data_IF_781426960302
#
_entry.id   IF_781426960302
#
_cell.length_a   1.000
_cell.length_b   1.000
_cell.length_c   1.000
_cell.angle_alpha   90.00
_cell.angle_beta   90.00
_cell.angle_gamma   90.00
#
_symmetry.space_group_name_H-M   'P 1'
#
loop_
_entity.id
_entity.type
_entity.pdbx_description
1 polymer ?
#
# COMPACT_ATOMS: atom_id res chain seq x y z
N UNK A 1 24.20 44.98 -2.62
CA UNK A 1 22.76 44.62 -2.65
C UNK A 1 23.00 43.41 -3.36
N UNK A 2 22.49 41.93 -2.69
CA UNK A 2 23.53 41.00 -3.49
C UNK A 2 22.55 40.64 -4.96
N UNK A 3 23.58 40.24 -5.70
CA UNK A 3 22.76 40.29 -7.11
C UNK A 3 22.04 38.97 -7.19
N UNK A 4 20.56 39.57 -7.57
CA UNK A 4 19.61 37.92 -7.47
C UNK A 4 20.02 37.12 -8.84
N UNK A 5 20.04 35.78 -8.62
CA UNK A 5 20.05 34.77 -9.47
C UNK A 5 19.46 34.72 -11.24
N UNK A 6 20.19 34.84 -12.28
CA UNK A 6 19.58 35.15 -13.48
C UNK A 6 18.77 34.29 -13.70
N UNK A 7 17.71 35.03 -14.79
CA UNK A 7 16.54 34.05 -15.28
C UNK A 7 17.30 32.60 -15.99
N UNK A 8 17.86 32.43 -16.26
CA UNK A 8 19.12 31.53 -16.86
C UNK A 8 19.25 30.45 -15.83
N UNK A 9 19.70 31.15 -14.76
CA UNK A 9 20.08 30.14 -13.96
C UNK A 9 18.96 29.47 -12.56
N UNK A 10 17.89 30.53 -12.88
CA UNK A 10 16.72 30.01 -12.37
C UNK A 10 16.04 28.98 -12.69
N UNK A 11 16.06 28.59 -14.17
CA UNK A 11 15.84 27.96 -15.69
C UNK A 11 16.80 26.50 -15.65
N UNK A 12 17.84 26.97 -15.09
CA UNK A 12 18.63 25.59 -15.18
C UNK A 12 18.64 24.86 -13.47
N UNK A 13 18.83 25.86 -12.34
CA UNK A 13 18.16 24.87 -10.96
C UNK A 13 16.84 24.64 -11.05
N UNK A 14 15.64 24.74 -11.42
CA UNK A 14 14.18 24.12 -11.44
C UNK A 14 13.97 23.47 -12.64
N UNK A 15 15.23 22.82 -13.48
CA UNK A 15 15.07 21.53 -14.70
C UNK A 15 13.38 21.52 -15.32
N UNK A 16 13.40 20.66 -15.05
CA UNK A 16 12.16 19.66 -16.07
C UNK A 16 10.98 20.65 -15.28
N UNK A 17 10.88 20.88 -14.54
CA UNK A 17 10.04 21.57 -13.46
C UNK A 17 9.50 22.98 -13.58
N UNK A 18 10.55 23.47 -14.36
CA UNK A 18 9.96 24.94 -14.66
C UNK A 18 9.41 25.03 -16.37
N UNK A 19 9.86 24.00 -16.67
CA UNK A 19 8.87 24.22 -17.95
C UNK A 19 7.62 23.34 -18.49
N UNK A 20 7.66 22.32 -16.96
CA UNK A 20 6.21 21.81 -17.26
C UNK A 20 5.19 22.01 -16.57
N UNK A 21 5.25 23.85 -16.44
CA UNK A 21 4.08 24.38 -15.52
C UNK A 21 2.68 24.68 -16.51
N UNK A 22 3.30 25.09 -17.61
CA UNK A 22 2.57 25.33 -18.20
C UNK A 22 1.33 24.01 -19.00
N UNK A 23 2.32 23.00 -19.12
CA UNK A 23 1.42 21.40 -19.12
C UNK A 23 1.02 21.17 -18.36
N UNK A 24 1.59 21.34 -17.10
CA UNK A 24 0.36 20.85 -15.33
C UNK A 24 -0.64 21.65 -15.33
N UNK A 25 -0.90 22.76 -15.84
CA UNK A 25 -1.75 23.83 -16.14
C UNK A 25 -2.83 23.48 -16.88
N UNK A 26 -2.37 23.08 -18.18
CA UNK A 26 -3.08 22.70 -19.47
C UNK A 26 -3.51 21.22 -19.19
N UNK A 27 -3.40 20.24 -18.56
CA UNK A 27 -4.01 19.20 -18.20
C UNK A 27 -4.85 19.33 -17.15
N UNK A 28 -4.54 20.14 -15.84
CA UNK A 28 -5.21 20.92 -15.12
C UNK A 28 -6.64 21.04 -15.45
N UNK A 29 -7.10 22.26 -16.32
CA UNK A 29 -7.84 22.83 -17.75
C UNK A 29 -8.59 21.72 -18.33
N UNK A 30 -7.98 21.10 -18.56
CA UNK A 30 -8.62 19.26 -19.83
C UNK A 30 -9.40 18.85 -18.87
N UNK A 31 -8.72 18.68 -17.39
CA UNK A 31 -9.48 17.94 -16.23
C UNK A 31 -10.46 18.51 -16.10
N UNK A 32 -10.46 19.57 -15.51
CA UNK A 32 -11.72 20.59 -15.06
C UNK A 32 -13.34 20.69 -16.01
N UNK A 33 -12.50 20.72 -17.45
CA UNK A 33 -13.71 21.10 -18.39
C UNK A 33 -13.98 19.34 -18.71
N UNK A 34 -13.67 18.67 -18.10
CA UNK A 34 -13.84 17.36 -18.73
C UNK A 34 -14.89 17.03 -17.37
N UNK A 35 -14.40 17.53 -16.37
CA UNK A 35 -15.57 17.32 -15.17
C UNK A 35 -16.69 18.01 -15.45
N UNK A 36 -16.71 19.60 -15.81
CA UNK A 36 -17.54 20.35 -15.62
C UNK A 36 -18.39 19.70 -16.82
N UNK A 37 -18.38 19.28 -18.26
CA UNK A 37 -19.35 18.60 -19.52
C UNK A 37 -19.60 17.05 -18.76
N UNK A 38 -19.34 16.31 -17.93
CA UNK A 38 -19.65 15.62 -17.02
C UNK A 38 -20.44 15.49 -16.43
N UNK A 39 -20.67 16.82 -14.91
CA UNK A 39 -21.81 17.16 -14.61
C UNK A 39 -22.92 18.02 -15.34
N UNK A 40 -22.79 18.44 -16.59
CA UNK A 40 -23.95 18.88 -16.99
C UNK A 40 -24.29 18.16 -17.86
N UNK A 41 -24.12 17.14 -18.31
CA UNK A 41 -24.45 15.68 -18.83
C UNK A 41 -25.03 15.35 -18.02
N UNK A 42 -24.50 14.90 -16.46
CA UNK A 42 -25.49 13.94 -15.68
C UNK A 42 -26.95 15.21 -15.05
N UNK A 43 -26.53 16.54 -15.29
CA UNK A 43 -27.61 17.44 -14.89
C UNK A 43 -28.67 16.94 -15.80
N UNK A 44 -28.40 16.99 -17.21
CA UNK A 44 -29.40 16.97 -18.24
C UNK A 44 -29.81 15.80 -18.40
N UNK A 45 -28.98 14.58 -18.27
CA UNK A 45 -29.83 13.21 -17.96
C UNK A 45 -30.65 13.18 -16.91
N UNK A 46 -30.27 13.49 -15.95
CA UNK A 46 -31.30 13.00 -14.66
C UNK A 46 -32.51 14.15 -14.78
N UNK A 47 -32.58 15.59 -15.21
CA UNK A 47 -33.66 16.35 -16.06
C UNK A 47 -34.74 15.38 -16.99
N UNK A 48 -34.17 14.76 -17.34
CA UNK A 48 -35.04 13.99 -18.93
C UNK A 48 -35.46 12.71 -18.22
N UNK A 49 -34.58 12.12 -16.81
CA UNK A 49 -34.98 10.69 -16.30
C UNK A 49 -36.29 10.25 -16.82
N UNK A 50 -37.45 11.17 -15.90
CA UNK A 50 -38.59 11.31 -15.32
C UNK A 50 -39.51 10.86 -17.06
N UNK A 51 -38.93 11.99 -17.73
CA UNK A 51 -39.70 12.33 -18.97
C UNK A 51 -39.42 11.09 -20.17
N UNK A 52 -39.15 9.66 -19.94
CA UNK A 52 -38.64 8.82 -21.03
C UNK A 52 -39.00 7.76 -20.67
N UNK A 53 -40.14 6.92 -21.43
CA UNK A 53 -40.41 5.56 -21.92
C UNK A 53 -39.95 4.59 -20.96
N UNK A 54 -40.48 3.29 -19.90
CA UNK A 54 -40.05 2.74 -19.65
C UNK A 54 -38.96 1.86 -20.58
N UNK A 55 -39.25 1.08 -21.72
CA UNK A 55 -38.38 0.92 -22.75
C UNK A 55 -37.04 1.69 -22.80
N UNK A 56 -37.70 2.93 -23.47
CA UNK A 56 -36.03 3.58 -23.41
C UNK A 56 -35.20 3.79 -22.20
N UNK A 57 -35.90 3.72 -20.76
CA UNK A 57 -34.95 3.70 -19.92
C UNK A 57 -34.28 2.65 -18.94
N UNK A 58 -35.01 1.24 -20.02
CA UNK A 58 -34.17 -0.01 -19.89
C UNK A 58 -33.21 0.26 -21.27
N UNK A 59 -33.09 0.23 -22.20
CA UNK A 59 -32.19 1.04 -23.02
C UNK A 59 -31.12 1.16 -22.81
N UNK A 60 -31.33 2.78 -22.34
CA UNK A 60 -30.29 3.71 -21.61
C UNK A 60 -29.92 2.57 -20.51
N UNK A 61 -30.38 2.26 -19.82
CA UNK A 61 -29.97 1.60 -18.54
C UNK A 61 -29.02 0.43 -19.02
N UNK A 62 -29.03 0.00 -20.11
CA UNK A 62 -27.93 -1.32 -20.63
C UNK A 62 -26.97 -0.58 -21.13
N UNK A 63 -27.31 0.40 -21.88
CA UNK A 63 -26.12 0.95 -22.75
C UNK A 63 -25.15 1.80 -21.61
N UNK A 64 -25.63 2.25 -20.73
CA UNK A 64 -24.85 2.78 -18.82
C UNK A 64 -23.80 1.88 -18.75
N UNK A 65 -24.64 0.56 -18.84
CA UNK A 65 -23.74 -0.76 -17.61
C UNK A 65 -22.82 -0.75 -18.74
N UNK A 66 -22.68 -0.62 -20.16
CA UNK A 66 -21.94 -1.30 -21.28
C UNK A 66 -21.09 -0.44 -21.44
N UNK A 67 -20.92 1.28 -20.77
CA UNK A 67 -20.70 2.19 -21.16
C UNK A 67 -19.23 1.99 -19.49
N UNK A 68 -19.63 1.83 -18.54
CA UNK A 68 -19.36 1.24 -17.40
C UNK A 68 -18.55 0.38 -17.46
N UNK A 69 -18.68 -0.79 -18.25
CA UNK A 69 -17.56 -2.03 -18.30
C UNK A 69 -16.67 -1.62 -19.45
N UNK A 70 -16.55 -0.90 -20.29
CA UNK A 70 -15.86 -0.27 -21.32
C UNK A 70 -14.86 0.75 -20.44
N UNK A 71 -15.20 1.42 -19.49
CA UNK A 71 -14.58 2.54 -18.69
C UNK A 71 -13.37 1.61 -18.04
N UNK A 72 -14.37 0.09 -16.90
CA UNK A 72 -13.42 -0.14 -16.22
C UNK A 72 -12.26 -1.16 -16.55
N UNK A 73 -12.79 -1.65 -18.09
CA UNK A 73 -11.70 -2.17 -19.16
C UNK A 73 -10.48 -1.50 -19.50
N UNK A 74 -10.98 0.09 -19.84
CA UNK A 74 -9.61 0.80 -20.12
C UNK A 74 -9.27 1.12 -18.77
N UNK A 75 -9.44 1.26 -17.77
CA UNK A 75 -8.92 1.59 -16.58
C UNK A 75 -7.85 0.52 -15.71
N UNK A 76 -8.91 -0.98 -15.94
CA UNK A 76 -7.95 -2.07 -15.95
C UNK A 76 -6.58 -1.78 -16.98
N UNK A 77 -6.99 -2.10 -18.21
CA UNK A 77 -5.54 -2.18 -19.00
C UNK A 77 -4.56 -0.98 -18.43
N UNK A 78 -4.76 0.37 -17.98
CA UNK A 78 -4.30 1.16 -18.13
C UNK A 78 -3.14 0.89 -16.81
N UNK A 79 -3.88 0.77 -15.86
CA UNK A 79 -3.59 0.01 -14.65
C UNK A 79 -2.47 -1.58 -14.50
N UNK A 80 -3.51 -2.12 -15.49
CA UNK A 80 -1.95 -3.70 -15.27
C UNK A 80 -1.15 -3.64 -16.53
N UNK A 81 -1.13 -2.37 -17.60
CA UNK A 81 -0.17 -2.43 -18.41
C UNK A 81 1.58 -1.99 -17.98
N UNK A 82 1.87 -1.54 -16.13
CA UNK A 82 3.03 -1.35 -15.68
C UNK A 82 3.45 -2.54 -15.44
N UNK A 83 2.52 -3.69 -15.12
CA UNK A 83 3.00 -5.13 -14.86
C UNK A 83 3.29 -5.69 -15.43
N UNK A 84 2.21 -6.05 -16.58
CA UNK A 84 2.30 -7.00 -17.95
C UNK A 84 3.96 -6.34 -18.69
N UNK A 85 4.38 -5.11 -18.38
CA UNK A 85 5.71 -4.65 -19.11
C UNK A 85 6.98 -4.92 -18.14
N UNK A 86 6.47 -4.70 -16.77
CA UNK A 86 7.59 -5.65 -15.70
C UNK A 86 8.09 -7.01 -16.33
N UNK A 87 6.79 -7.85 -16.29
CA UNK A 87 6.68 -9.16 -16.35
C UNK A 87 7.40 -9.58 -17.94
N UNK A 88 6.73 -9.27 -19.30
CA UNK A 88 7.62 -9.09 -20.41
C UNK A 88 9.12 -8.68 -20.23
N UNK A 89 9.15 -7.73 -19.77
CA UNK A 89 10.22 -6.94 -19.59
C UNK A 89 11.70 -7.43 -18.86
N UNK A 90 10.97 -8.81 -18.19
CA UNK A 90 12.23 -9.99 -17.25
C UNK A 90 12.12 -10.97 -18.28
N UNK A 91 12.12 -11.22 -19.29
CA UNK A 91 11.85 -12.35 -20.16
C UNK A 91 12.33 -11.98 -21.39
N UNK A 92 13.33 -10.66 -21.90
CA UNK A 92 13.69 -9.75 -22.69
C UNK A 92 15.50 -10.15 -22.58
N UNK A 93 15.84 -10.03 -24.06
CA UNK A 93 17.50 -9.85 -23.67
C UNK A 93 17.63 -8.31 -23.36
N UNK A 94 18.98 -7.92 -22.97
CA UNK A 94 19.38 -6.59 -22.21
C UNK A 94 18.89 -5.94 -22.94
N UNK A 95 19.66 -6.35 -24.41
CA UNK A 95 19.57 -5.30 -25.47
C UNK A 95 18.42 -5.45 -26.08
N UNK A 96 17.55 -6.57 -26.36
CA UNK A 96 15.83 -5.90 -26.26
C UNK A 96 15.50 -4.35 -26.03
N UNK A 97 15.92 -4.74 -24.43
CA UNK A 97 15.40 -3.33 -23.66
C UNK A 97 15.96 -2.35 -24.41
N UNK A 98 16.93 -2.04 -24.61
CA UNK A 98 17.02 -0.83 -25.24
C UNK A 98 16.79 -0.31 -26.70
N UNK A 99 16.35 -1.29 -26.77
CA UNK A 99 15.96 -0.76 -28.49
C UNK A 99 15.17 0.75 -28.35
N UNK A 100 15.25 1.47 -29.64
CA UNK A 100 14.33 2.93 -29.51
C UNK A 100 13.07 2.66 -29.65
N UNK A 101 12.13 2.25 -30.20
CA UNK A 101 11.09 1.30 -30.47
C UNK A 101 10.91 -0.05 -29.31
N UNK A 102 10.15 -0.28 -28.31
CA UNK A 102 9.93 -0.81 -27.25
C UNK A 102 9.26 -2.14 -27.88
N UNK A 103 9.77 -3.34 -27.94
CA UNK A 103 8.77 -4.33 -28.70
C UNK A 103 8.22 -4.63 -27.03
N UNK A 104 6.80 -5.05 -27.46
CA UNK A 104 5.32 -5.45 -26.89
C UNK A 104 5.46 -6.82 -26.36
N UNK A 105 6.18 -7.80 -27.15
CA UNK A 105 6.74 -9.42 -26.47
C UNK A 105 7.91 -9.47 -26.53
N UNK A 106 8.58 -10.25 -26.04
CA UNK A 106 9.68 -10.68 -25.93
C UNK A 106 9.92 -11.59 -27.59
N UNK A 107 11.38 -11.25 -28.43
CA UNK A 107 11.79 -11.72 -29.51
C UNK A 107 12.11 -13.42 -29.15
N UNK A 108 12.89 -13.43 -27.72
CA UNK A 108 13.30 -14.92 -27.34
C UNK A 108 12.95 -14.43 -25.71
N UNK A 109 12.32 -15.81 -25.43
CA UNK A 109 12.24 -16.08 -23.81
C UNK A 109 13.57 -16.10 -23.93
N UNK A 110 13.90 -15.12 -22.18
CA UNK A 110 14.94 -14.83 -21.67
C UNK A 110 14.43 -15.66 -20.38
N UNK A 111 14.25 -17.19 -19.45
CA UNK A 111 13.84 -17.43 -18.13
C UNK A 111 15.14 -17.42 -17.63
N UNK A 112 16.21 -17.55 -17.89
CA UNK A 112 17.86 -17.86 -17.39
C UNK A 112 18.00 -15.72 -16.79
N UNK A 113 17.00 -14.75 -16.59
CA UNK A 113 17.26 -13.79 -16.21
C UNK A 113 16.93 -14.28 -14.45
N UNK A 114 15.93 -14.93 -14.54
CA UNK A 114 15.24 -15.35 -12.85
C UNK A 114 16.72 -16.02 -11.88
N UNK A 115 16.82 -16.69 -12.71
CA UNK A 115 18.39 -17.94 -11.91
C UNK A 115 19.75 -16.72 -11.82
N UNK A 116 19.44 -15.93 -12.85
CA UNK A 116 20.63 -14.69 -12.76
C UNK A 116 20.68 -14.01 -11.35
N UNK A 117 19.06 -13.99 -11.06
CA UNK A 117 19.02 -12.70 -9.72
C UNK A 117 19.47 -13.39 -8.75
N UNK A 118 19.63 -14.74 -8.43
CA UNK A 118 19.40 -15.62 -7.08
C UNK A 118 21.41 -15.39 -6.92
N UNK A 119 22.01 -15.75 -8.20
CA UNK A 119 24.01 -15.74 -8.11
C UNK A 119 24.35 -14.72 -7.89
N UNK A 120 23.13 -13.62 -7.98
CA UNK A 120 23.56 -12.02 -8.04
C UNK A 120 23.43 -11.92 -6.36
N UNK A 121 22.33 -11.90 -5.70
CA UNK A 121 22.07 -11.83 -4.45
C UNK A 121 20.88 -12.75 -4.00
N UNK A 122 21.33 -13.04 -2.59
CA UNK A 122 20.37 -13.52 -1.70
C UNK A 122 19.46 -13.70 -1.63
N UNK A 123 18.42 -13.55 -2.62
CA UNK A 123 17.02 -13.66 -2.34
C UNK A 123 15.89 -14.48 -2.06
N UNK A 124 16.21 -15.54 -1.96
CA UNK A 124 15.69 -16.17 -0.61
C UNK A 124 15.68 -16.10 0.84
N UNK A 125 16.83 -15.46 1.19
CA UNK A 125 17.06 -14.98 2.61
C UNK A 125 16.39 -13.57 2.57
N UNK A 126 16.18 -12.23 1.50
CA UNK A 126 15.69 -11.51 1.61
C UNK A 126 14.20 -11.84 1.84
N UNK A 127 13.75 -12.74 1.26
CA UNK A 127 12.49 -12.95 0.98
C UNK A 127 11.63 -13.55 2.79
N UNK A 128 13.16 -14.68 3.26
CA UNK A 128 12.47 -14.93 4.21
C UNK A 128 12.35 -13.68 5.49
N UNK A 129 13.14 -12.81 5.33
CA UNK A 129 13.85 -11.59 5.94
C UNK A 129 12.03 -11.04 6.01
N UNK A 130 11.70 -10.60 5.08
CA UNK A 130 10.38 -9.77 4.74
C UNK A 130 8.98 -10.67 5.29
N UNK A 131 9.09 -11.68 5.40
CA UNK A 131 8.14 -12.90 5.92
C UNK A 131 8.57 -12.86 7.04
N UNK A 132 9.22 -12.73 7.80
CA UNK A 132 9.56 -12.91 9.30
C UNK A 132 9.19 -11.80 9.63
N UNK A 133 9.74 -10.57 9.57
CA UNK A 133 9.39 -9.49 10.08
C UNK A 133 7.99 -8.83 9.56
N UNK A 134 7.41 -9.05 8.70
CA UNK A 134 6.25 -9.15 8.50
C UNK A 134 5.15 -9.66 9.40
N UNK A 135 5.83 -10.64 9.20
CA UNK A 135 4.38 -11.79 10.46
C UNK A 135 4.49 -11.17 12.05
N UNK A 136 5.56 -10.55 12.48
CA UNK A 136 6.24 -10.24 13.66
C UNK A 136 5.47 -9.52 13.97
N UNK A 137 5.71 -7.99 13.27
CA UNK A 137 5.04 -6.75 13.18
C UNK A 137 4.00 -7.10 13.10
N UNK A 138 3.24 -7.52 12.06
CA UNK A 138 1.73 -7.88 12.14
C UNK A 138 1.06 -8.66 13.73
N UNK A 139 1.82 -9.49 13.62
CA UNK A 139 1.14 -9.83 15.17
C UNK A 139 1.18 -9.18 16.19
N UNK A 140 2.49 -8.28 16.56
CA UNK A 140 2.64 -7.04 17.42
C UNK A 140 1.40 -6.15 17.57
N UNK A 141 1.11 -5.83 16.06
CA UNK A 141 -0.33 -4.72 16.06
C UNK A 141 -1.52 -5.37 16.28
N UNK A 142 -1.85 -7.12 15.68
CA UNK A 142 -2.79 -7.69 16.30
C UNK A 142 -3.20 -8.25 17.72
N UNK A 143 -2.20 -8.19 18.02
CA UNK A 143 -2.26 -8.20 19.77
C UNK A 143 -2.15 -7.37 20.43
N UNK A 144 -1.29 -6.35 20.34
CA UNK A 144 -1.01 -5.13 21.52
C UNK A 144 -2.07 -3.71 21.24
N UNK A 145 -2.44 -4.15 19.63
CA UNK A 145 -3.30 -3.36 18.92
C UNK A 145 -4.48 -3.05 19.21
N UNK A 146 -5.13 -4.57 19.86
CA UNK A 146 -6.13 -5.41 19.89
C UNK A 146 -6.53 -5.07 21.37
N UNK A 147 -5.62 -5.07 22.09
CA UNK A 147 -5.46 -5.33 23.74
C UNK A 147 -5.34 -3.55 23.71
N UNK A 148 -5.14 -2.83 23.46
CA UNK A 148 -5.29 -1.09 23.40
C UNK A 148 -6.40 -0.77 22.98
N UNK A 149 -7.29 -1.46 22.10
CA UNK A 149 -8.29 -0.67 21.37
C UNK A 149 -9.76 -1.20 22.11
N UNK A 150 -9.18 -2.64 22.91
CA UNK A 150 -10.12 -3.00 23.83
C UNK A 150 -10.04 -1.74 24.91
N UNK A 151 -8.92 -1.72 25.55
CA UNK A 151 -8.66 -0.73 26.45
C UNK A 151 -9.57 0.42 26.14
N UNK A 152 -9.47 1.25 25.28
CA UNK A 152 -9.73 2.56 24.86
C UNK A 152 -11.25 2.50 23.99
N UNK A 153 -11.53 1.59 24.09
CA UNK A 153 -13.06 1.44 23.66
C UNK A 153 -14.22 0.84 24.70
N UNK A 154 -13.66 -0.29 25.69
CA UNK A 154 -14.68 -0.50 26.18
C UNK A 154 -14.34 -0.57 28.05
N UNK A 155 -13.09 -0.21 28.11
CA UNK A 155 -12.51 0.00 29.46
C UNK A 155 -12.85 1.42 29.90
N UNK A 156 -13.07 1.50 31.65
CA UNK A 156 -13.32 2.35 32.09
C UNK A 156 -12.42 2.59 33.05
N UNK A 157 -11.57 3.52 32.80
CA UNK A 157 -10.39 3.75 33.88
C UNK A 157 -10.32 5.62 33.32
N UNK A 158 -9.62 5.84 34.67
CA UNK A 158 -9.62 7.45 34.59
C UNK A 158 -8.35 7.83 34.00
N UNK A 159 -8.36 9.17 33.03
CA UNK A 159 -7.08 9.66 31.89
C UNK A 159 -7.39 8.40 30.29
N UNK A 160 -8.23 7.42 30.23
CA UNK A 160 -9.02 7.04 28.73
C UNK A 160 -8.73 7.94 27.96
N UNK A 161 -9.54 8.67 27.47
CA UNK A 161 -9.57 9.57 26.53
C UNK A 161 -8.61 10.28 26.20
N UNK A 162 -8.16 11.12 27.07
CA UNK A 162 -6.28 11.78 27.08
C UNK A 162 -5.41 11.10 26.79
N UNK A 163 -5.07 9.54 27.00
CA UNK A 163 -4.32 8.34 26.81
C UNK A 163 -4.21 8.38 25.38
N UNK A 164 -5.88 8.41 24.74
CA UNK A 164 -6.43 7.62 23.37
C UNK A 164 -6.22 8.89 22.93
N UNK A 165 -6.19 10.43 23.07
CA UNK A 165 -5.56 11.69 21.85
C UNK A 165 -4.43 11.49 22.43
N UNK A 166 -3.18 10.90 23.03
CA UNK A 166 -2.30 10.52 22.72
C UNK A 166 -1.65 9.84 21.39
N UNK A 167 -2.36 8.99 21.30
CA UNK A 167 -2.42 7.82 20.32
C UNK A 167 -3.06 8.38 19.03
N UNK A 168 -4.17 9.43 18.89
CA UNK A 168 -4.31 10.19 17.66
C UNK A 168 -2.97 11.43 17.76
N UNK A 169 -2.45 11.72 18.60
CA UNK A 169 -1.01 12.86 18.02
C UNK A 169 -0.28 11.88 17.24
N UNK A 170 0.27 10.60 18.28
CA UNK A 170 0.89 9.54 17.06
C UNK A 170 0.78 9.79 15.74
N UNK A 171 -1.14 9.56 15.79
CA UNK A 171 -0.75 9.88 14.04
C UNK A 171 -0.42 10.69 13.19
N UNK A 172 -0.61 11.94 13.71
CA UNK A 172 -0.62 13.24 13.23
C UNK A 172 1.11 13.65 13.17
N UNK A 173 2.21 13.09 13.71
CA UNK A 173 3.44 12.74 13.72
C UNK A 173 3.86 12.18 12.50
N UNK A 174 4.67 13.14 11.56
CA UNK A 174 5.21 12.78 10.00
C UNK A 174 6.18 11.79 10.01
N UNK A 175 6.34 10.35 10.06
CA UNK A 175 7.05 9.73 9.97
C UNK A 175 9.01 10.05 9.91
N UNK A 176 9.14 10.92 9.36
CA UNK A 176 10.57 11.53 8.63
C UNK A 176 10.89 12.18 10.36
N UNK A 177 10.31 12.55 11.00
CA UNK A 177 10.81 13.35 12.65
C UNK A 177 11.45 12.45 13.21
N UNK A 178 10.57 11.00 13.64
CA UNK A 178 10.83 10.56 14.76
C UNK A 178 11.87 9.38 13.88
N UNK A 179 12.03 9.60 12.49
CA UNK A 179 12.95 8.32 12.08
C UNK A 179 14.26 8.20 12.89
N UNK A 180 15.00 9.88 12.59
CA UNK A 180 16.50 9.87 13.32
C UNK A 180 16.23 9.12 14.90
N UNK A 181 15.57 9.78 15.76
CA UNK A 181 15.82 9.46 17.04
C UNK A 181 15.78 7.82 17.54
N UNK A 182 14.60 7.09 16.38
CA UNK A 182 14.43 5.79 16.62
C UNK A 182 15.20 4.95 16.32
N UNK A 183 16.10 5.20 14.92
CA UNK A 183 17.38 4.67 14.41
C UNK A 183 18.36 5.00 15.39
N UNK A 184 18.69 6.09 15.97
CA UNK A 184 20.07 6.17 17.18
C UNK A 184 19.36 5.64 18.30
N UNK A 185 18.31 5.23 18.56
CA UNK A 185 18.03 4.26 20.03
C UNK A 185 18.51 2.61 19.33
N UNK A 186 17.76 2.11 18.53
CA UNK A 186 18.21 1.16 17.78
C UNK A 186 19.90 1.04 17.84
N UNK A 187 20.60 1.62 16.96
CA UNK A 187 21.99 1.92 17.42
C UNK A 187 22.51 1.81 18.79
N UNK A 188 22.18 2.32 19.54
CA UNK A 188 22.64 2.56 21.15
C UNK A 188 22.06 0.70 21.60
N UNK A 189 21.31 0.70 21.13
CA UNK A 189 20.83 -1.11 21.69
C UNK A 189 21.44 -1.92 20.71
N UNK A 190 22.53 -1.79 19.87
CA UNK A 190 22.87 -2.31 19.40
C UNK A 190 21.94 -3.16 18.33
N UNK A 191 20.80 -3.21 17.83
CA UNK A 191 19.79 -3.88 17.02
C UNK A 191 19.77 -3.68 15.53
N UNK A 192 20.90 -2.81 15.47
CA UNK A 192 21.37 -2.78 13.91
C UNK A 192 21.30 -3.96 12.99
N UNK A 193 21.25 -4.50 12.31
CA UNK A 193 21.46 -5.97 11.41
C UNK A 193 20.70 -6.93 12.34
N UNK A 194 19.64 -6.59 13.04
CA UNK A 194 18.86 -7.79 13.52
C UNK A 194 17.47 -7.69 13.28
N UNK A 195 17.03 -8.41 13.74
CA UNK A 195 15.58 -8.76 13.44
C UNK A 195 14.67 -7.84 14.46
N UNK A 196 15.07 -7.24 15.99
CA UNK A 196 14.46 -6.49 16.80
C UNK A 196 14.76 -5.24 15.98
N UNK A 197 15.72 -4.43 15.48
CA UNK A 197 15.60 -3.59 14.71
C UNK A 197 14.99 -3.41 13.89
N UNK A 198 14.22 -4.54 13.05
CA UNK A 198 13.75 -4.61 11.82
C UNK A 198 11.66 -4.29 12.35
N UNK A 199 11.54 -5.23 13.51
CA UNK A 199 10.14 -5.65 14.03
C UNK A 199 10.27 -4.66 15.19
N UNK A 200 10.77 -4.36 16.41
CA UNK A 200 10.52 -3.63 17.44
C UNK A 200 9.57 -1.75 17.61
N UNK A 201 10.05 -1.16 16.27
CA UNK A 201 10.09 0.36 16.01
C UNK A 201 8.59 0.38 15.42
N UNK A 202 7.65 -0.84 14.77
CA UNK A 202 7.26 -1.36 14.31
C UNK A 202 5.85 -2.11 14.74
N UNK A 203 5.89 -2.41 16.22
CA UNK A 203 4.99 -3.44 16.57
C UNK A 203 3.85 -2.90 17.08
N UNK A 204 4.04 -1.64 16.77
CA UNK A 204 2.60 -0.68 17.77
C UNK A 204 2.16 0.13 16.74
N UNK A 205 1.12 -0.04 16.10
CA UNK A 205 0.51 1.10 15.22
C UNK A 205 -0.59 1.50 15.85
N UNK A 206 -0.48 3.09 15.95
CA UNK A 206 -1.66 3.79 16.19
C UNK A 206 -2.62 3.66 15.10
N UNK A 207 -2.53 3.76 13.78
CA UNK A 207 -3.29 3.88 13.15
C UNK A 207 -4.13 3.04 13.26
N UNK A 208 -3.64 1.25 13.29
CA UNK A 208 -4.60 -0.22 13.70
C UNK A 208 -5.60 0.35 15.18
N UNK A 209 -4.58 0.93 16.24
CA UNK A 209 -5.41 0.87 17.28
C UNK A 209 -6.47 2.23 17.19
N UNK A 210 -6.52 3.04 16.52
CA UNK A 210 -7.52 3.71 16.23
C UNK A 210 -8.66 3.23 15.19
N UNK A 211 -8.18 2.57 14.45
CA UNK A 211 -9.34 2.18 13.56
C UNK A 211 -10.12 0.59 14.64
N UNK A 212 -9.18 0.22 15.02
CA UNK A 212 -9.83 -1.12 15.97
C UNK A 212 -10.82 -0.34 17.08
N UNK A 213 -10.23 0.37 17.71
CA UNK A 213 -11.07 1.11 18.87
C UNK A 213 -12.57 1.43 17.79
N UNK A 214 -12.49 2.47 16.97
CA UNK A 214 -13.62 2.79 15.87
C UNK A 214 -14.88 1.94 15.97
N UNK A 215 -14.30 0.19 15.34
CA UNK A 215 -15.01 -0.80 15.40
C UNK A 215 -15.61 -1.51 16.73
N UNK A 216 -14.95 -1.42 17.68
CA UNK A 216 -15.15 -2.22 18.93
C UNK A 216 -16.39 -0.68 19.58
N UNK A 217 -15.97 0.30 19.67
CA UNK A 217 -17.18 1.21 20.04
C UNK A 217 -18.47 1.19 19.58
N UNK A 218 -18.44 1.02 18.07
CA UNK A 218 -19.91 0.51 17.16
C UNK A 218 -20.47 -0.98 17.52
N UNK A 219 -19.72 -1.56 18.62
CA UNK A 219 -20.44 -2.59 19.18
C UNK A 219 -21.28 -2.05 20.63
N UNK A 220 -22.43 -2.51 20.45
CA UNK A 220 -23.58 -2.17 21.75
C UNK A 220 -23.51 -3.09 23.24
N UNK A 221 -23.14 -2.72 24.42
CA UNK A 221 -22.56 -2.65 25.17
C UNK A 221 -23.46 -4.63 25.67
N UNK A 222 -24.26 -4.76 24.94
CA UNK A 222 -25.41 -5.25 25.63
C UNK A 222 -24.92 -6.96 25.16
N UNK A 223 -24.26 -7.16 23.95
CA UNK A 223 -23.35 -8.01 23.37
C UNK A 223 -21.95 -8.21 24.48
N UNK A 224 -21.66 -7.50 25.12
CA UNK A 224 -20.84 -7.49 26.32
C UNK A 224 -21.41 -7.97 27.60
N UNK A 225 -22.42 -7.72 27.98
CA UNK A 225 -23.05 -8.14 29.37
C UNK A 225 -23.66 -9.53 29.11
N UNK A 226 -24.72 -9.67 27.51
CA UNK A 226 -24.79 -11.05 27.63
C UNK A 226 -23.29 -12.28 27.50
N UNK A 227 -22.01 -12.35 27.06
CA UNK A 227 -21.23 -12.48 26.87
C UNK A 227 -19.99 -12.92 28.49
N UNK A 228 -20.82 -11.90 29.38
CA UNK A 228 -20.50 -11.77 30.76
C UNK A 228 -21.66 -12.70 31.82
N UNK A 229 -22.41 -12.73 31.54
CA UNK A 229 -24.10 -14.21 31.93
C UNK A 229 -23.32 -15.34 31.29
N UNK A 230 -22.46 -15.22 30.21
CA UNK A 230 -22.48 -16.60 30.26
C UNK A 230 -20.55 -16.99 30.76
N UNK A 231 -20.12 -16.19 31.57
CA UNK A 231 -18.89 -16.49 31.98
C UNK A 231 -17.60 -16.14 31.35
N UNK A 232 -17.94 -15.45 30.23
CA UNK A 232 -16.69 -14.62 29.35
C UNK A 232 -15.76 -13.28 30.31
N UNK A 233 -14.64 -13.62 30.63
CA UNK A 233 -14.06 -12.65 31.10
C UNK A 233 -13.48 -11.51 29.83
N UNK A 234 -12.44 -10.60 30.27
CA UNK A 234 -12.24 -9.99 29.33
C UNK A 234 -11.70 -10.30 28.08
N UNK A 235 -10.98 -11.17 28.47
CA UNK A 235 -10.29 -11.49 26.97
C UNK A 235 -10.87 -12.44 26.40
N UNK A 236 -12.02 -13.47 26.97
CA UNK A 236 -13.18 -14.03 26.16
C UNK A 236 -13.69 -13.10 25.16
N UNK A 237 -14.39 -11.93 26.17
CA UNK A 237 -14.99 -11.07 25.19
C UNK A 237 -14.59 -10.34 24.32
N UNK A 238 -12.68 -10.45 24.24
CA UNK A 238 -12.14 -9.91 23.09
C UNK A 238 -12.42 -10.81 21.85
N UNK A 239 -12.23 -12.04 22.37
CA UNK A 239 -11.72 -13.12 21.07
C UNK A 239 -13.48 -13.83 20.67
N UNK A 240 -14.57 -13.78 21.54
CA UNK A 240 -15.81 -14.59 20.90
C UNK A 240 -16.72 -13.44 21.13
N UNK A 241 -16.31 -12.52 21.17
CA UNK A 241 -17.40 -11.38 20.68
C UNK A 241 -17.28 -10.12 20.20
N UNK A 242 -16.07 -9.43 20.61
CA UNK A 242 -15.84 -8.49 19.87
C UNK A 242 -14.94 -8.40 18.58
N UNK A 243 -13.85 -9.53 18.26
CA UNK A 243 -13.18 -9.94 16.87
C UNK A 243 -13.75 -10.32 15.98
N UNK A 244 -14.76 -11.67 16.24
CA UNK A 244 -15.86 -11.71 15.23
C UNK A 244 -16.86 -10.86 14.60
N UNK A 245 -17.39 -9.60 15.35
CA UNK A 245 -18.31 -9.21 14.92
C UNK A 245 -17.52 -7.94 14.23
N UNK A 246 -16.36 -7.61 14.51
CA UNK A 246 -15.60 -6.86 14.13
C UNK A 246 -14.34 -7.25 12.70
N UNK A 247 -14.95 -8.48 12.48
CA UNK A 247 -13.99 -9.16 11.52
C UNK A 247 -13.59 -8.24 10.11
N UNK A 248 -15.15 -7.61 9.46
CA UNK A 248 -14.61 -6.74 9.12
C UNK A 248 -13.30 -6.50 8.82
N UNK A 249 -13.11 -5.24 9.61
CA UNK A 249 -12.41 -4.27 9.96
C UNK A 249 -10.68 -4.99 10.36
N UNK A 250 -11.04 -6.04 11.08
CA UNK A 250 -9.82 -6.74 11.94
C UNK A 250 -8.87 -7.36 10.36
N UNK A 251 -9.92 -8.11 9.62
CA UNK A 251 -8.97 -8.48 8.10
C UNK A 251 -8.66 -6.70 7.44
N UNK A 252 -8.92 -6.25 7.50
CA UNK A 252 -8.86 -5.26 6.41
C UNK A 252 -7.48 -4.56 6.86
N UNK A 253 -7.49 -4.08 8.27
CA UNK A 253 -6.53 -3.03 9.12
C UNK A 253 -5.05 -4.75 8.86
N UNK A 254 -5.48 -6.13 9.14
CA UNK A 254 -4.19 -6.60 9.25
C UNK A 254 -3.96 -6.95 7.71
N UNK A 255 -4.76 -6.77 6.49
CA UNK A 255 -4.34 -7.11 5.10
C UNK A 255 -3.28 -5.52 4.83
N UNK A 256 -3.78 -4.18 5.11
CA UNK A 256 -2.63 -2.91 5.36
C UNK A 256 -1.29 -3.11 6.21
N UNK A 257 -1.77 -4.21 7.01
CA UNK A 257 -0.29 -3.89 8.06
C UNK A 257 0.83 -4.99 7.16
N UNK A 258 0.01 -6.15 6.58
CA UNK A 258 0.93 -7.49 5.30
C UNK A 258 1.39 -6.37 4.60
N UNK A 259 0.64 -5.42 4.21
CA UNK A 259 1.48 -5.05 2.26
C UNK A 259 2.19 -4.08 2.87
N UNK A 260 2.12 -3.05 4.07
CA UNK A 260 3.00 -2.17 4.30
C UNK A 260 3.90 -2.96 4.95
N UNK A 261 4.09 -3.87 5.48
CA UNK A 261 5.30 -4.64 6.01
C UNK A 261 6.31 -4.84 5.16
N UNK A 262 5.41 -5.67 4.05
CA UNK A 262 6.20 -6.10 2.78
C UNK A 262 6.91 -5.23 1.93
N UNK A 263 5.76 -4.22 1.85
CA UNK A 263 6.41 -3.15 1.21
C UNK A 263 7.27 -1.94 1.57
N UNK A 264 7.82 -2.15 2.81
CA UNK A 264 8.68 -1.29 3.16
C UNK A 264 10.30 -1.14 3.08
N UNK A 265 10.39 -0.52 2.62
CA UNK A 265 11.77 -0.12 2.01
C UNK A 265 12.24 1.29 3.01
N UNK A 266 12.11 2.13 3.61
CA UNK A 266 12.83 3.14 3.95
C UNK A 266 13.63 2.66 5.44
N UNK A 267 12.80 2.26 6.32
CA UNK A 267 13.00 1.73 7.62
C UNK A 267 14.40 0.96 7.44
N UNK A 268 14.26 -0.38 7.13
CA UNK A 268 14.68 -1.37 6.59
C UNK A 268 15.72 -0.98 6.02
N UNK A 269 15.63 -0.46 5.21
CA UNK A 269 17.24 -0.14 4.14
C UNK A 269 18.31 0.71 5.05
N UNK A 270 17.56 1.40 6.33
CA UNK A 270 18.53 1.97 6.75
C UNK A 270 19.50 1.09 8.33
N UNK A 271 18.52 0.18 8.70
CA UNK A 271 18.82 -0.88 9.91
C UNK A 271 19.21 -2.19 9.52
N UNK A 272 19.00 -2.46 8.26
CA UNK A 272 19.87 -3.69 7.46
C UNK A 272 21.06 -2.98 6.34
N UNK A 273 21.85 -2.96 7.01
CA UNK A 273 23.41 -1.97 6.27
C UNK A 273 23.63 -3.90 5.78
N UNK A 274 23.61 -4.82 6.01
CA UNK A 274 24.41 -6.00 5.68
C UNK A 274 23.11 -7.48 4.72
N UNK A 275 24.09 -7.56 3.66
CA UNK A 275 22.73 -8.28 2.74
C UNK A 275 21.91 -8.99 3.64
N UNK A 276 22.22 -10.44 4.89
CA UNK A 276 21.93 -11.17 5.51
C UNK A 276 20.68 -10.26 6.33
N UNK A 277 20.32 -9.31 6.55
CA UNK A 277 19.62 -8.48 6.98
C UNK A 277 18.39 -8.04 6.09
N UNK A 278 18.85 -7.82 4.60
CA UNK A 278 17.95 -7.27 4.20
C UNK A 278 16.73 -8.26 3.98
N UNK A 279 15.49 -7.12 3.39
CA UNK A 279 14.21 -7.02 3.11
C UNK A 279 14.22 -7.47 1.53
N UNK A 280 13.39 -7.67 0.82
CA UNK A 280 12.83 -7.84 -0.58
C UNK A 280 12.93 -6.55 -1.32
N UNK A 281 12.44 -5.69 -0.55
CA UNK A 281 12.03 -4.65 -1.14
C UNK A 281 13.73 -3.82 -1.37
N UNK A 282 14.58 -4.02 -0.74
CA UNK A 282 15.78 -3.53 -0.28
C UNK A 282 16.62 -4.07 -0.93
N UNK A 283 16.41 -5.61 -1.11
CA UNK A 283 17.20 -5.98 -2.05
C UNK A 283 17.04 -5.89 -3.89
N UNK A 284 15.45 -5.64 -4.16
CA UNK A 284 15.34 -4.97 -5.57
C UNK A 284 16.24 -4.12 -5.88
N UNK A 285 15.97 -3.31 -4.69
CA UNK A 285 16.47 -1.60 -5.05
C UNK A 285 18.16 -1.91 -4.94
N UNK A 286 18.59 -3.31 -4.49
CA UNK A 286 19.63 -3.24 -4.34
C UNK A 286 20.82 -3.97 -5.73
N UNK A 287 19.33 -4.47 -6.29
CA UNK A 287 20.06 -5.07 -7.59
C UNK A 287 20.67 -4.40 -8.55
N UNK A 288 20.03 -3.17 -8.69
CA UNK A 288 20.79 -1.92 -9.71
C UNK A 288 22.17 -1.39 -9.90
N UNK A 289 22.79 -1.95 -7.74
CA UNK A 289 24.09 -1.53 -7.58
C UNK A 289 24.86 -2.32 -7.75
N UNK A 290 24.69 -3.56 -7.94
CA UNK A 290 25.30 -5.03 -8.38
C UNK A 290 25.94 -4.79 -9.86
N UNK A 291 25.59 -3.92 -10.52
CA UNK A 291 25.56 -3.59 -11.90
C UNK A 291 27.56 -2.42 -12.26
N UNK A 292 27.65 -2.53 -11.14
CA UNK A 292 28.61 -1.75 -11.41
C UNK A 292 28.92 -0.53 -12.59
N UNK A 293 27.55 0.13 -12.88
CA UNK A 293 27.94 0.91 -13.87
C UNK A 293 27.07 0.48 -15.60
N UNK A 294 26.67 -0.58 -15.22
CA UNK A 294 26.16 -1.64 -16.84
C UNK A 294 24.58 -1.51 -15.71
N UNK A 295 24.03 -0.28 -15.13
CA UNK A 295 22.64 -0.88 -14.83
C UNK A 295 21.51 -0.71 -15.75
N UNK A 296 21.96 -0.14 -16.84
CA UNK A 296 21.34 0.38 -18.06
C UNK A 296 21.06 -1.48 -18.86
N UNK A 297 21.97 -1.91 -19.10
CA UNK A 297 22.34 -3.21 -19.36
C UNK A 297 22.04 -4.40 -18.84
N UNK A 298 21.33 -4.38 -17.63
CA UNK A 298 20.95 -5.31 -17.25
C UNK A 298 19.42 -4.82 -16.39
N UNK A 299 18.52 -4.24 -17.17
CA UNK A 299 17.20 -3.84 -16.62
C UNK A 299 16.08 -4.89 -16.50
N UNK A 300 16.91 -5.98 -17.68
CA UNK A 300 16.19 -7.81 -17.80
C UNK A 300 15.84 -8.47 -16.25
N UNK A 301 17.15 -8.31 -15.66
CA UNK A 301 17.36 -8.37 -14.56
C UNK A 301 16.62 -7.75 -12.72
N UNK A 302 16.62 -6.83 -13.28
CA UNK A 302 16.33 -5.95 -12.31
C UNK A 302 14.55 -6.39 -12.52
N UNK A 303 14.10 -6.15 -13.34
CA UNK A 303 12.70 -6.82 -13.70
C UNK A 303 12.59 -8.29 -13.39
N UNK A 304 12.96 -9.50 -13.76
CA UNK A 304 12.85 -10.40 -13.09
C UNK A 304 12.89 -10.18 -11.81
N UNK A 305 13.79 -9.37 -11.14
CA UNK A 305 13.97 -8.88 -9.38
C UNK A 305 13.06 -8.94 -8.71
N UNK A 306 11.94 -7.60 -10.02
CA UNK A 306 10.15 -7.22 -9.34
C UNK A 306 9.73 -8.25 -9.44
N UNK A 307 9.57 -8.91 -10.32
CA UNK A 307 8.26 -10.01 -10.13
C UNK A 307 8.46 -11.13 -9.33
N UNK A 308 9.22 -11.47 -9.32
CA UNK A 308 10.09 -12.37 -7.94
C UNK A 308 9.09 -11.94 -6.75
N UNK A 309 9.66 -10.38 -6.73
CA UNK A 309 9.58 -9.87 -5.11
C UNK A 309 7.72 -9.41 -5.83
N UNK A 310 6.47 -9.59 -5.90
CA UNK A 310 5.28 -9.15 -6.37
C UNK A 310 4.41 -10.08 -6.07
N UNK A 311 5.11 -11.84 -6.51
CA UNK A 311 4.32 -13.01 -6.44
C UNK A 311 4.01 -13.37 -5.38
N UNK A 312 4.07 -12.89 -4.41
CA UNK A 312 3.43 -13.29 -3.10
C UNK A 312 2.44 -12.73 -2.58
N UNK A 313 2.60 -11.09 -2.86
CA UNK A 313 1.34 -10.58 -2.90
C UNK A 313 0.50 -10.54 -3.59
N UNK A 314 0.77 -10.96 -4.96
CA UNK A 314 -0.63 -11.68 -5.63
C UNK A 314 -1.20 -12.90 -5.27
N UNK A 315 -0.24 -14.01 -4.67
CA UNK A 315 -0.80 -14.94 -4.42
C UNK A 315 -1.87 -13.90 -2.98
N UNK A 316 -1.22 -14.33 -1.72
CA UNK A 316 -1.79 -13.27 -1.17
C UNK A 316 -3.41 -12.50 -1.23
N UNK A 317 -2.95 -11.42 -1.71
CA UNK A 317 -4.05 -11.40 -2.69
C UNK A 317 -5.47 -11.86 -3.84
N UNK A 318 -4.70 -12.87 -4.00
CA UNK A 318 -5.81 -14.11 -4.85
C UNK A 318 -6.66 -14.75 -3.64
N UNK A 319 -5.71 -15.30 -2.50
CA UNK A 319 -6.54 -15.82 -1.16
C UNK A 319 -7.52 -15.16 -0.57
N UNK A 320 -7.14 -13.35 -0.43
CA UNK A 320 -7.92 -12.90 0.38
C UNK A 320 -8.53 -11.52 -0.22
N UNK A 321 -9.08 -11.65 -1.72
CA UNK A 321 -9.95 -10.67 -2.26
C UNK A 321 -11.11 -11.31 -1.80
N UNK A 322 -11.76 -12.17 -1.54
CA UNK A 322 -13.27 -12.34 -1.10
C UNK A 322 -13.49 -11.94 0.45
N UNK A 323 -12.50 -11.89 1.39
CA UNK A 323 -12.61 -11.39 2.44
C UNK A 323 -12.57 -9.31 2.06
N UNK A 324 -11.87 -9.22 1.71
CA UNK A 324 -11.53 -7.90 1.38
C UNK A 324 -13.01 -7.23 0.54
N UNK A 325 -13.10 -7.82 -0.18
CA UNK A 325 -14.96 -7.43 -0.87
C UNK A 325 -15.54 -7.32 -0.12
N UNK A 326 -15.78 -8.05 0.86
CA UNK A 326 -17.04 -8.41 2.07
C UNK A 326 -17.37 -7.32 2.77
N UNK A 327 -16.33 -6.60 3.36
CA UNK A 327 -15.59 -5.85 4.11
C UNK A 327 -16.05 -4.33 3.44
N UNK A 328 -15.61 -4.09 2.65
CA UNK A 328 -16.13 -2.81 1.59
C UNK A 328 -17.60 -3.16 0.90
N UNK A 329 -18.06 -3.82 0.64
CA UNK A 329 -19.53 -4.30 0.65
C UNK A 329 -20.64 -3.54 1.33
N UNK A 330 -20.52 -4.00 2.91
CA UNK A 330 -21.06 -3.48 3.99
C UNK A 330 -21.07 -2.31 4.16
N UNK A 331 -20.23 -1.51 3.93
CA UNK A 331 -19.65 -0.20 3.99
C UNK A 331 -20.40 0.75 2.90
N UNK A 332 -20.42 0.18 2.13
CA UNK A 332 -21.52 0.71 0.88
C UNK A 332 -22.98 1.23 0.67
N UNK A 333 -23.31 -0.22 1.56
CA UNK A 333 -25.05 -0.32 2.37
C UNK A 333 -25.53 0.47 3.32
N UNK A 334 -24.90 1.78 3.97
CA UNK A 334 -25.63 2.24 4.64
C UNK A 334 -25.24 3.57 4.25
#
# INVERSE_FOLDING_TARGET
>A
MPEGLTAFEIRESLGYFASSRGTFLTWGWILLAAAAVGFVILAIASHYRDKVSYATKKRLRKAGVVLQYLGALFIALIVLFPIYWMVVSSLKTSEELLLPVPTLWPNEFQWQNFPNVWKRAPFVRYFVNTLITTFFIMLGELTLGVLAAFGFAKGNFKGRDAMFVLVLGALMVPIQVTFVPIYVMMSRLGWINSYQGLIVPNLVSAYFIFMMRQSFKAVDDSYLDAGRIDGLGRIGLIFHVLMPMTAPTLVTVSIITFISGWNSYFWPRMVSTRDEWRTIAVGVARLRQTFAGMEVANYNEIMAGAVMAIIPIVVLFLVLQKYILTGMSKAAMK
#
